data_IF_504186261067
#
_entry.id   IF_504186261067
#
_cell.length_a   1.000
_cell.length_b   1.000
_cell.length_c   1.000
_cell.angle_alpha   90.00
_cell.angle_beta   90.00
_cell.angle_gamma   90.00
#
_symmetry.space_group_name_H-M   'P 1'
#
loop_
_entity.id
_entity.type
_entity.pdbx_description
1 polymer ?
#
# COMPACT_ATOMS: atom_id res chain seq x y z
N UNK A 1 9.76 15.49 10.37
CA UNK A 1 10.77 14.70 10.19
C UNK A 1 10.75 13.77 9.18
N UNK A 2 11.01 14.05 8.36
CA UNK A 2 10.46 12.84 6.97
C UNK A 2 11.59 11.63 6.78
N UNK A 3 10.29 10.45 8.12
CA UNK A 3 10.92 9.08 7.86
C UNK A 3 10.81 8.23 6.26
N UNK A 4 11.72 8.11 5.56
CA UNK A 4 11.48 7.96 4.43
C UNK A 4 11.49 6.10 4.84
N UNK A 5 10.97 5.32 4.97
CA UNK A 5 10.79 3.88 5.21
C UNK A 5 11.29 3.32 3.53
N UNK A 6 12.36 2.32 3.11
CA UNK A 6 12.76 1.87 2.62
C UNK A 6 12.12 0.08 2.86
N UNK A 7 11.56 0.32 2.25
CA UNK A 7 10.64 -0.94 2.22
C UNK A 7 11.11 -1.77 0.81
N UNK A 8 12.14 -2.58 0.80
CA UNK A 8 12.47 -2.96 -0.56
C UNK A 8 11.89 -4.83 -0.70
N UNK A 9 10.34 -4.85 -0.52
CA UNK A 9 9.65 -6.00 -0.76
C UNK A 9 9.47 -6.18 -2.13
N UNK A 10 10.35 -6.24 -3.02
CA UNK A 10 9.85 -6.96 -4.49
C UNK A 10 9.33 -7.81 -4.45
N UNK A 11 9.65 -8.97 -3.29
CA UNK A 11 8.75 -10.47 -3.54
C UNK A 11 8.38 -10.41 -2.69
N UNK A 12 7.21 -11.50 -2.63
CA UNK A 12 6.17 -12.06 -1.35
C UNK A 12 6.80 -12.84 -0.68
N UNK A 13 7.07 -13.18 0.71
CA UNK A 13 7.47 -13.73 1.72
C UNK A 13 6.70 -15.45 1.54
N UNK A 14 5.10 -15.16 1.47
CA UNK A 14 4.61 -16.04 1.46
C UNK A 14 4.54 -17.03 0.00
N UNK A 15 4.98 -16.74 -1.15
CA UNK A 15 4.53 -17.50 -2.21
C UNK A 15 5.79 -17.05 -3.21
N UNK A 16 6.66 -15.70 -2.82
CA UNK A 16 7.97 -15.81 -4.01
C UNK A 16 7.31 -15.16 -4.79
N UNK A 17 6.39 -14.31 -5.08
CA UNK A 17 5.66 -13.77 -6.21
C UNK A 17 5.80 -12.36 -6.27
N UNK A 18 5.49 -11.56 -7.51
CA UNK A 18 5.93 -10.17 -7.42
C UNK A 18 4.65 -9.44 -6.70
N UNK A 19 5.42 -9.01 -6.34
CA UNK A 19 4.88 -7.37 -5.20
C UNK A 19 4.54 -5.89 -6.21
N UNK A 20 3.39 -5.59 -6.01
CA UNK A 20 3.05 -4.31 -6.77
C UNK A 20 2.28 -3.68 -5.52
N UNK A 21 2.71 -2.01 -5.87
CA UNK A 21 1.93 -0.88 -5.30
C UNK A 21 0.71 -0.59 -5.89
N UNK A 22 0.02 -0.35 -5.58
CA UNK A 22 -1.90 -0.03 -5.47
C UNK A 22 -2.69 1.15 -4.79
N UNK A 23 -2.81 2.33 -5.08
CA UNK A 23 -3.59 3.21 -4.63
C UNK A 23 -5.08 2.67 -4.15
N UNK A 24 -5.79 2.99 -3.01
CA UNK A 24 -6.74 2.16 -3.10
C UNK A 24 -7.56 3.11 -1.27
N UNK A 25 -8.87 3.24 -1.69
CA UNK A 25 -9.81 3.90 -0.56
C UNK A 25 -10.07 2.76 0.44
N UNK A 26 -9.62 2.89 1.53
CA UNK A 26 -9.85 2.04 2.58
C UNK A 26 -11.32 2.27 3.55
N UNK A 27 -12.47 1.76 3.15
CA UNK A 27 -13.48 2.20 4.24
C UNK A 27 -13.60 1.90 5.68
N UNK A 28 -13.57 2.79 6.77
CA UNK A 28 -13.52 2.22 8.06
C UNK A 28 -14.85 2.67 8.25
N UNK A 29 -15.29 1.92 9.68
CA UNK A 29 -16.82 2.11 10.44
C UNK A 29 -17.18 3.51 10.20
N UNK A 30 -16.21 4.40 10.48
CA UNK A 30 -16.47 5.68 10.85
C UNK A 30 -15.43 7.02 9.90
N UNK A 31 -14.74 6.23 8.84
CA UNK A 31 -13.91 7.28 8.00
C UNK A 31 -13.39 6.42 6.44
N UNK A 32 -13.38 7.04 6.02
CA UNK A 32 -12.46 6.53 4.53
C UNK A 32 -11.09 7.61 4.43
N UNK A 33 -10.22 6.76 3.74
CA UNK A 33 -9.15 7.16 3.89
C UNK A 33 -8.44 6.64 2.36
N UNK A 34 -7.35 7.19 2.16
CA UNK A 34 -6.54 6.84 0.29
C UNK A 34 -5.57 6.10 1.47
N UNK A 35 -5.17 4.75 1.02
CA UNK A 35 -3.83 4.11 1.41
C UNK A 35 -3.05 3.86 -0.08
N UNK A 36 -1.87 3.38 -0.29
CA UNK A 36 -0.83 2.86 -0.80
C UNK A 36 -0.78 1.36 -0.21
N UNK A 37 -1.08 0.01 -1.04
CA UNK A 37 -1.08 -0.66 -0.19
C UNK A 37 -0.06 -1.84 -1.29
N UNK A 38 1.01 -2.40 -0.51
CA UNK A 38 1.53 -3.51 -1.24
C UNK A 38 1.11 -5.23 -1.58
N UNK A 39 0.66 -5.54 -2.66
CA UNK A 39 0.05 -6.66 -3.10
C UNK A 39 0.77 -7.35 -3.82
N UNK A 40 1.09 -8.95 -3.56
CA UNK A 40 1.67 -9.98 -4.33
C UNK A 40 0.03 -10.07 -5.03
N UNK A 41 0.85 -10.06 -6.85
CA UNK A 41 -0.10 -10.06 -7.54
C UNK A 41 -0.42 -11.58 -8.05
N UNK A 42 0.57 -12.86 -7.23
CA UNK A 42 0.08 -14.25 -7.43
C UNK A 42 -1.02 -14.76 -6.29
N UNK A 43 -0.74 -14.58 -5.51
CA UNK A 43 -1.22 -15.02 -4.10
C UNK A 43 -2.30 -14.20 -3.95
N UNK A 44 -2.24 -12.99 -3.60
CA UNK A 44 -3.36 -11.85 -3.89
C UNK A 44 -3.20 -11.75 -2.23
N UNK A 45 -2.01 -11.38 -1.36
CA UNK A 45 -1.86 -11.18 -0.28
C UNK A 45 -1.58 -10.03 -0.34
N UNK A 46 -2.08 -9.05 0.78
CA UNK A 46 -1.38 -8.04 1.23
C UNK A 46 -0.74 -8.09 2.26
N UNK A 47 0.37 -7.27 1.95
CA UNK A 47 1.71 -7.02 3.01
C UNK A 47 1.86 -6.13 3.50
N UNK A 48 1.92 -4.65 3.57
CA UNK A 48 1.83 -3.45 3.78
C UNK A 48 0.54 -2.21 3.28
N UNK A 49 0.03 -1.35 4.00
CA UNK A 49 -0.26 -0.40 3.70
C UNK A 49 -0.04 0.95 4.18
N UNK A 50 -0.13 1.78 3.61
CA UNK A 50 0.38 3.49 4.06
C UNK A 50 -0.27 4.08 3.58
N UNK A 51 -1.10 5.19 4.83
CA UNK A 51 -1.75 6.22 5.10
C UNK A 51 -1.17 7.21 4.10
N UNK A 52 -1.91 7.41 2.67
CA UNK A 52 -2.01 8.65 1.75
C UNK A 52 -2.20 10.28 2.51
N UNK A 53 -1.35 10.87 2.77
CA UNK A 53 -1.73 12.12 3.07
C UNK A 53 -2.49 13.19 1.97
N UNK A 54 -3.22 13.62 2.36
CA UNK A 54 -3.99 14.58 0.84
C UNK A 54 -3.21 15.26 -0.12
N UNK A 55 -1.92 15.76 0.62
CA UNK A 55 -1.01 16.38 -0.28
C UNK A 55 -0.69 16.21 -1.22
N UNK A 56 -0.32 14.39 -0.95
CA UNK A 56 0.47 13.69 -2.25
C UNK A 56 -0.48 12.89 -2.59
N UNK A 57 -1.84 12.51 -2.43
CA UNK A 57 -3.17 11.85 -3.13
C UNK A 57 -2.93 12.74 -4.70
N UNK A 58 -3.10 12.66 -5.52
CA UNK A 58 -2.90 13.71 -6.53
C UNK A 58 -4.59 14.29 -6.42
N UNK A 59 -4.26 15.44 -7.10
CA UNK A 59 -5.34 16.63 -7.22
C UNK A 59 -5.97 16.25 -8.32
N UNK A 60 -7.09 15.41 -8.08
CA UNK A 60 -8.18 15.44 -8.83
C UNK A 60 -8.92 16.24 -9.43
#
# INVERSE_FOLDING_TARGET
>A
MLGALRLFVERCPTCEGTVQLEERVVESCCSSYEVVAGRCTACDARLFELDLPPSLAGER
#
